data_IF_271332373055
#
_entry.id   IF_271332373055
#
_cell.length_a   1.000
_cell.length_b   1.000
_cell.length_c   1.000
_cell.angle_alpha   90.00
_cell.angle_beta   90.00
_cell.angle_gamma   90.00
#
_symmetry.space_group_name_H-M   'P 1'
#
loop_
_entity.id
_entity.type
_entity.pdbx_description
1 polymer ?
#
# COMPACT_ATOMS: atom_id res chain seq x y z
N UNK A 1 -79.71 37.63 2.52
CA UNK A 1 -78.62 38.19 3.41
C UNK A 1 -77.69 36.77 3.96
N UNK A 2 -78.95 36.34 4.69
CA UNK A 2 -78.21 35.21 5.35
C UNK A 2 -77.70 34.11 4.38
N UNK A 3 -77.69 33.88 3.51
CA UNK A 3 -77.14 32.59 2.14
C UNK A 3 -75.99 33.47 2.02
N UNK A 4 -76.12 34.74 1.75
CA UNK A 4 -74.54 35.06 1.39
C UNK A 4 -73.57 34.45 2.65
N UNK A 5 -73.93 34.77 3.98
CA UNK A 5 -73.35 34.62 5.12
C UNK A 5 -72.65 33.18 5.01
N UNK A 6 -73.73 32.39 4.85
CA UNK A 6 -73.34 31.16 4.65
C UNK A 6 -72.71 30.59 3.79
N UNK A 7 -72.50 31.25 2.23
CA UNK A 7 -71.39 30.83 1.10
C UNK A 7 -70.29 31.80 1.89
N UNK A 8 -70.12 32.59 2.03
CA UNK A 8 -68.76 33.41 2.53
C UNK A 8 -68.11 32.63 3.41
N UNK A 9 -69.12 32.05 4.71
CA UNK A 9 -68.46 31.28 5.64
C UNK A 9 -67.58 29.74 5.37
N UNK A 10 -68.54 29.02 4.25
CA UNK A 10 -68.11 28.42 3.31
C UNK A 10 -66.63 28.11 2.79
N UNK A 11 -66.40 29.26 2.11
CA UNK A 11 -65.41 29.54 1.58
C UNK A 11 -64.12 29.78 2.48
N UNK A 12 -64.34 30.34 3.59
CA UNK A 12 -63.63 30.92 4.61
C UNK A 12 -62.98 29.51 5.10
N UNK A 13 -64.08 28.89 5.37
CA UNK A 13 -63.60 27.46 6.30
C UNK A 13 -62.88 26.55 5.22
N UNK A 14 -63.32 26.71 4.06
CA UNK A 14 -62.80 25.55 2.71
C UNK A 14 -61.21 26.11 2.64
N UNK A 15 -60.84 27.29 2.49
CA UNK A 15 -59.72 28.34 2.74
C UNK A 15 -58.99 27.63 3.80
N UNK A 16 -59.45 28.42 5.12
CA UNK A 16 -58.65 27.88 6.38
C UNK A 16 -58.13 26.54 6.50
N UNK A 17 -58.77 25.61 6.40
CA UNK A 17 -58.65 23.92 6.31
C UNK A 17 -57.66 23.29 5.09
N UNK A 18 -57.51 24.11 3.78
CA UNK A 18 -56.46 24.22 2.94
C UNK A 18 -54.89 24.68 3.57
N UNK A 19 -55.15 25.91 3.76
CA UNK A 19 -54.12 26.52 4.47
C UNK A 19 -53.49 25.78 5.29
N UNK A 20 -54.17 24.80 6.43
CA UNK A 20 -53.70 24.24 8.09
C UNK A 20 -53.29 22.69 6.91
N UNK A 21 -53.60 22.04 6.09
CA UNK A 21 -53.15 21.26 5.27
C UNK A 21 -51.63 21.10 4.66
N UNK A 22 -51.85 22.41 4.58
CA UNK A 22 -50.03 22.60 3.95
C UNK A 22 -49.29 23.01 4.46
N UNK A 23 -49.37 23.97 5.52
CA UNK A 23 -48.56 24.17 6.55
C UNK A 23 -48.04 22.87 7.78
N UNK A 24 -49.34 22.06 7.69
CA UNK A 24 -48.60 20.09 8.27
C UNK A 24 -47.96 19.71 6.60
N UNK A 25 -48.55 19.60 6.01
CA UNK A 25 -47.05 18.91 5.12
C UNK A 25 -46.24 19.67 4.49
N UNK A 26 -46.02 20.49 4.69
CA UNK A 26 -44.49 21.76 4.45
C UNK A 26 -43.67 20.99 5.95
N UNK A 27 -44.43 20.80 7.18
CA UNK A 27 -43.72 20.32 8.13
C UNK A 27 -43.21 18.81 8.14
N UNK A 28 -44.26 18.21 7.53
CA UNK A 28 -44.03 16.55 7.02
C UNK A 28 -43.17 16.17 6.70
N UNK A 29 -43.21 17.05 5.62
CA UNK A 29 -42.14 16.83 4.90
C UNK A 29 -40.76 17.22 4.94
N UNK A 30 -40.44 18.89 5.92
CA UNK A 30 -39.30 18.60 6.42
C UNK A 30 -39.01 17.52 7.64
N UNK A 31 -39.70 16.52 8.21
CA UNK A 31 -39.17 15.70 9.25
C UNK A 31 -39.26 14.90 8.00
N UNK A 32 -39.73 14.44 7.47
CA UNK A 32 -39.14 13.28 6.46
C UNK A 32 -38.02 13.85 5.80
N UNK A 33 -37.82 14.70 5.42
CA UNK A 33 -36.64 15.17 5.19
C UNK A 33 -35.02 14.81 6.33
N UNK A 34 -35.06 15.52 7.31
CA UNK A 34 -34.45 15.28 8.28
C UNK A 34 -33.97 13.51 8.78
N UNK A 35 -35.31 12.75 8.75
CA UNK A 35 -35.12 11.62 8.83
C UNK A 35 -34.13 10.60 7.45
N UNK A 36 -34.58 11.14 6.39
CA UNK A 36 -33.95 10.84 5.36
C UNK A 36 -32.06 11.25 5.53
N UNK A 37 -32.04 12.55 5.96
CA UNK A 37 -30.87 12.70 6.08
C UNK A 37 -29.79 12.07 7.20
N UNK A 38 -30.83 11.52 8.54
CA UNK A 38 -29.60 10.51 9.34
C UNK A 38 -29.51 9.32 8.78
N UNK A 39 -30.33 8.95 7.17
CA UNK A 39 -30.56 8.08 7.02
C UNK A 39 -28.74 7.77 5.98
N UNK A 40 -28.73 9.10 5.82
CA UNK A 40 -27.21 9.01 5.15
C UNK A 40 -26.19 9.30 5.90
N UNK A 41 -26.57 9.88 7.29
CA UNK A 41 -25.18 9.83 8.16
C UNK A 41 -24.88 8.53 8.79
N UNK A 42 -25.97 7.64 8.95
CA UNK A 42 -25.55 6.45 8.95
C UNK A 42 -24.70 5.66 8.15
N UNK A 43 -24.83 5.85 7.19
CA UNK A 43 -24.35 5.06 5.86
C UNK A 43 -22.98 5.39 5.77
N UNK A 44 -22.68 6.89 6.16
CA UNK A 44 -21.49 7.56 5.95
C UNK A 44 -20.79 7.38 7.05
N UNK A 45 -20.97 6.75 8.55
CA UNK A 45 -20.67 6.21 9.42
C UNK A 45 -19.94 5.11 8.96
N UNK A 46 -20.38 3.96 8.19
CA UNK A 46 -19.84 2.57 7.19
C UNK A 46 -18.34 3.15 6.77
N UNK A 47 -18.27 4.64 6.51
CA UNK A 47 -16.72 4.47 5.24
C UNK A 47 -15.84 4.37 6.40
N UNK A 48 -15.08 4.12 5.54
CA UNK A 48 -14.43 3.61 4.00
C UNK A 48 -15.48 2.23 3.30
N UNK A 49 -16.03 1.84 4.47
CA UNK A 49 -16.88 0.11 4.11
C UNK A 49 -17.82 0.78 3.59
N UNK A 50 -18.26 1.01 3.07
CA UNK A 50 -19.52 1.82 2.51
C UNK A 50 -19.83 0.58 1.40
N UNK A 51 -18.98 -0.10 0.51
CA UNK A 51 -19.00 -1.30 -0.25
C UNK A 51 -20.33 -2.15 0.44
N UNK A 52 -19.69 -2.84 1.47
CA UNK A 52 -19.64 -3.44 2.62
C UNK A 52 -21.00 -2.97 3.62
N UNK A 53 -22.12 -1.70 3.30
CA UNK A 53 -22.78 -1.31 4.14
C UNK A 53 -23.66 -1.99 4.16
N UNK A 54 -24.96 -2.80 5.17
CA UNK A 54 -25.82 -4.21 5.26
C UNK A 54 -27.01 -3.25 4.30
N UNK A 55 -26.80 -2.46 4.58
CA UNK A 55 -28.85 -1.60 4.26
C UNK A 55 -29.47 -1.35 5.44
N UNK A 56 -30.14 -0.85 5.23
CA UNK A 56 -31.31 -0.38 5.82
C UNK A 56 -32.41 -0.79 5.15
N UNK A 57 -33.54 -1.55 6.04
CA UNK A 57 -35.12 -1.69 5.47
C UNK A 57 -35.88 -1.47 7.06
N UNK A 58 -35.84 -0.64 6.80
CA UNK A 58 -36.96 0.36 7.76
C UNK A 58 -36.18 0.21 9.69
N UNK A 59 -36.19 1.62 9.76
CA UNK A 59 -35.40 1.86 11.16
C UNK A 59 -36.31 3.01 11.95
N UNK A 60 -36.97 3.14 13.09
CA UNK A 60 -37.70 3.95 13.97
C UNK A 60 -36.73 4.94 14.29
N UNK A 61 -36.99 6.03 13.99
CA UNK A 61 -36.10 7.37 14.16
C UNK A 61 -36.92 9.10 13.96
N UNK A 62 -36.91 9.42 15.25
CA UNK A 62 -37.49 10.44 15.76
C UNK A 62 -38.72 10.80 15.48
N UNK A 63 -39.58 10.06 15.95
CA UNK A 63 -40.81 9.21 15.32
C UNK A 63 -41.23 8.98 14.47
N UNK A 64 -40.32 8.96 12.84
CA UNK A 64 -41.08 8.55 12.12
C UNK A 64 -39.73 7.23 11.40
N UNK A 65 -39.57 7.27 10.14
CA UNK A 65 -39.30 5.21 10.21
C UNK A 65 -38.05 6.05 9.22
N UNK A 66 -36.92 5.94 8.77
CA UNK A 66 -35.75 5.28 8.06
C UNK A 66 -36.35 4.28 7.23
N UNK A 67 -36.87 4.00 5.78
CA UNK A 67 -37.89 3.24 4.96
C UNK A 67 -36.49 2.49 4.66
N UNK A 68 -35.81 3.20 3.61
CA UNK A 68 -34.40 2.24 3.04
C UNK A 68 -33.20 3.23 3.37
N UNK A 69 -31.62 2.91 3.27
CA UNK A 69 -30.61 2.93 3.01
C UNK A 69 -30.41 1.70 2.44
N UNK A 70 -29.19 2.35 1.08
CA UNK A 70 -28.74 1.40 0.11
C UNK A 70 -27.32 2.33 -0.32
N UNK A 71 -26.86 2.06 -0.78
CA UNK A 71 -25.19 2.27 -1.23
C UNK A 71 -24.78 1.03 -2.49
N UNK A 72 -25.00 2.31 -3.51
CA UNK A 72 -24.22 1.55 -4.48
C UNK A 72 -23.02 2.28 -5.31
N UNK A 73 -22.42 1.61 -4.88
CA UNK A 73 -20.74 2.22 -6.41
C UNK A 73 -21.35 2.03 -7.62
N UNK A 74 -20.64 3.46 -8.53
CA UNK A 74 -20.78 3.84 -9.30
C UNK A 74 -19.48 4.48 -9.84
N UNK A 75 -19.05 3.50 -10.51
CA UNK A 75 -17.39 3.96 -10.96
C UNK A 75 -16.59 4.70 -9.59
N UNK A 76 -15.76 5.80 -9.70
CA UNK A 76 -15.36 6.40 -8.49
C UNK A 76 -16.43 7.19 -7.40
N UNK A 77 -17.54 6.64 -7.49
CA UNK A 77 -18.23 7.16 -6.77
C UNK A 77 -19.17 6.50 -5.46
N UNK A 78 -19.39 6.81 -4.30
CA UNK A 78 -20.67 5.87 -3.65
C UNK A 78 -22.33 6.51 -4.09
N UNK A 79 -23.08 6.32 -4.14
CA UNK A 79 -24.22 7.03 -4.51
C UNK A 79 -25.04 6.46 -3.02
N UNK A 80 -25.35 7.13 -2.46
CA UNK A 80 -26.27 7.15 -1.31
C UNK A 80 -27.32 7.51 -1.17
N UNK A 81 -28.34 6.53 -1.01
CA UNK A 81 -29.66 6.59 -1.15
C UNK A 81 -30.39 6.58 0.19
N UNK A 82 -31.28 7.27 0.39
CA UNK A 82 -31.62 7.38 2.31
C UNK A 82 -33.42 7.91 2.06
N UNK A 83 -34.58 6.81 2.07
CA UNK A 83 -36.13 7.29 2.00
C UNK A 83 -35.92 7.76 3.40
N UNK A 84 -36.87 8.66 4.10
CA UNK A 84 -37.25 9.03 5.25
C UNK A 84 -39.03 9.44 5.22
N UNK A 85 -39.33 8.50 5.88
CA UNK A 85 -40.86 8.52 5.91
C UNK A 85 -41.17 9.12 7.82
N UNK A 86 -42.08 9.89 7.66
CA UNK A 86 -42.85 10.61 8.47
C UNK A 86 -44.50 10.37 8.78
N UNK A 87 -44.77 8.99 9.06
CA UNK A 87 -46.05 9.29 9.48
C UNK A 87 -46.52 9.73 11.16
N UNK A 88 -47.64 10.53 11.21
CA UNK A 88 -48.08 11.11 11.71
C UNK A 88 -48.95 11.36 11.50
N UNK A 89 -50.18 10.68 12.11
CA UNK A 89 -51.96 10.60 12.12
C UNK A 89 -52.02 12.25 13.01
N UNK A 90 -51.40 13.39 12.41
CA UNK A 90 -52.34 14.91 12.65
C UNK A 90 -54.14 14.36 12.34
N UNK A 91 -55.00 15.50 12.49
CA UNK A 91 -56.20 15.45 12.43
C UNK A 91 -56.95 15.20 11.10
N UNK A 92 -55.75 15.11 10.05
CA UNK A 92 -55.82 15.34 8.77
C UNK A 92 -54.91 13.92 7.22
N UNK A 93 -54.20 12.98 8.68
CA UNK A 93 -54.12 11.89 7.75
C UNK A 93 -53.07 12.14 7.01
N UNK A 94 -51.99 13.16 6.62
CA UNK A 94 -51.25 13.45 5.84
C UNK A 94 -49.62 12.73 6.09
N UNK A 95 -49.42 11.85 5.02
CA UNK A 95 -48.13 11.48 5.55
C UNK A 95 -47.20 11.73 4.21
N UNK A 96 -46.02 11.89 4.81
CA UNK A 96 -44.94 12.92 4.15
C UNK A 96 -44.08 11.47 4.04
N UNK A 97 -43.16 11.89 2.62
CA UNK A 97 -42.38 10.84 2.38
C UNK A 97 -41.08 11.92 1.71
N UNK A 98 -39.29 11.49 2.14
CA UNK A 98 -38.75 11.93 1.43
C UNK A 98 -37.26 11.06 0.99
N UNK A 99 -37.11 11.35 -0.40
CA UNK A 99 -36.03 10.87 -0.96
C UNK A 99 -34.92 11.82 -1.35
N UNK A 100 -33.85 11.33 -0.17
CA UNK A 100 -32.25 11.87 -0.41
C UNK A 100 -31.42 11.04 -1.52
N UNK A 101 -30.93 11.64 -2.36
CA UNK A 101 -29.59 11.01 -2.84
C UNK A 101 -28.09 12.05 -2.33
N UNK A 102 -27.37 11.44 -2.24
CA UNK A 102 -26.16 11.60 -1.75
C UNK A 102 -24.87 11.49 -2.60
N UNK A 103 -24.03 11.84 -3.39
CA UNK A 103 -22.88 11.27 -4.61
C UNK A 103 -21.45 11.42 -3.56
N UNK A 104 -20.91 10.20 -2.99
CA UNK A 104 -19.30 10.34 -2.31
C UNK A 104 -18.58 10.21 -3.06
N UNK A 105 -17.47 11.44 -3.36
CA UNK A 105 -16.51 11.04 -4.09
C UNK A 105 -15.38 9.63 -4.04
N UNK A 106 -15.28 8.60 -3.97
CA UNK A 106 -14.19 8.13 -3.52
C UNK A 106 -12.85 8.48 -3.42
N UNK A 107 -11.90 8.33 -2.71
CA UNK A 107 -10.57 8.44 -1.87
C UNK A 107 -10.07 8.07 -3.20
N UNK A 108 -9.38 9.30 -3.73
CA UNK A 108 -7.87 8.85 -4.72
C UNK A 108 -7.44 9.07 -3.94
N UNK A 109 -6.25 8.04 -4.00
CA UNK A 109 -4.20 7.93 -3.62
C UNK A 109 -3.60 6.68 -4.04
N UNK A 110 -2.61 6.74 -4.18
CA UNK A 110 -1.45 6.09 -4.67
C UNK A 110 -0.18 5.27 -3.72
N UNK A 111 -0.29 4.40 -4.45
CA UNK A 111 0.80 3.86 -3.40
C UNK A 111 2.00 2.88 -3.99
N UNK A 112 2.87 3.27 -4.24
CA UNK A 112 4.27 1.91 -4.65
C UNK A 112 5.10 1.36 -3.03
N UNK A 113 5.75 0.28 -3.22
CA UNK A 113 6.62 0.42 -2.37
C UNK A 113 7.31 -1.22 -2.87
N UNK A 114 8.24 -0.94 -2.78
CA UNK A 114 10.07 -2.05 -3.22
C UNK A 114 11.16 -2.05 -2.60
N UNK A 115 11.39 -2.89 -2.36
CA UNK A 115 12.48 -3.53 -2.11
C UNK A 115 13.23 -4.95 -2.64
N UNK A 116 14.57 -4.73 -3.37
CA UNK A 116 15.82 -6.02 -2.95
C UNK A 116 16.87 -5.92 -2.20
N UNK A 117 17.05 -6.75 -1.36
CA UNK A 117 18.17 -6.79 -0.58
C UNK A 117 19.36 -7.03 -1.59
N UNK A 118 19.63 -7.85 -2.27
CA UNK A 118 20.59 -8.09 -2.56
C UNK A 118 20.36 -8.46 -4.55
N UNK A 119 21.56 -7.45 -4.77
CA UNK A 119 21.51 -7.94 -6.11
C UNK A 119 22.97 -7.49 -7.29
N UNK A 120 23.17 -8.63 -7.66
CA UNK A 120 24.25 -9.25 -8.39
C UNK A 120 24.15 -9.27 -9.34
N UNK A 121 25.22 -7.98 -9.81
CA UNK A 121 25.62 -8.05 -11.43
C UNK A 121 26.04 -9.59 -12.35
N UNK A 122 26.06 -8.72 -13.01
CA UNK A 122 26.30 -9.85 -14.36
C UNK A 122 27.73 -10.30 -14.39
N UNK A 123 28.10 -11.65 -13.83
CA UNK A 123 28.92 -12.65 -13.56
C UNK A 123 29.68 -13.32 -15.05
N UNK A 124 30.85 -12.97 -15.88
CA UNK A 124 30.78 -12.72 -17.13
C UNK A 124 30.70 -14.03 -17.53
N UNK A 125 30.22 -15.16 -18.23
CA UNK A 125 30.18 -16.70 -18.51
C UNK A 125 29.62 -17.47 -17.73
N UNK A 126 29.14 -16.79 -16.80
CA UNK A 126 28.42 -17.70 -15.34
C UNK A 126 27.08 -16.98 -15.41
N UNK A 127 26.53 -15.92 -15.53
CA UNK A 127 25.20 -15.43 -15.25
C UNK A 127 25.18 -13.92 -15.72
N UNK A 128 23.97 -13.92 -15.78
CA UNK A 128 23.91 -12.55 -16.16
C UNK A 128 23.08 -11.48 -15.15
N UNK A 129 22.54 -11.80 -14.15
CA UNK A 129 22.35 -11.57 -13.05
C UNK A 129 21.64 -12.26 -11.48
N UNK A 130 22.08 -12.17 -10.25
CA UNK A 130 21.25 -12.70 -9.49
C UNK A 130 20.44 -11.64 -8.25
N UNK A 131 19.44 -11.63 -8.37
CA UNK A 131 18.38 -11.20 -7.09
C UNK A 131 17.69 -11.88 -6.04
N UNK A 132 17.99 -11.31 -4.74
CA UNK A 132 17.51 -11.82 -3.88
C UNK A 132 16.77 -10.79 -3.10
N UNK A 133 15.47 -11.65 -2.20
CA UNK A 133 14.88 -11.00 -1.48
C UNK A 133 13.88 -9.77 -2.03
N UNK A 134 13.06 -9.80 -3.30
CA UNK A 134 12.44 -9.06 -4.01
C UNK A 134 11.27 -9.24 -3.17
N UNK A 135 10.48 -7.85 -3.16
CA UNK A 135 8.93 -7.20 -2.54
C UNK A 135 8.74 -6.63 -2.99
N UNK A 136 6.99 -6.48 -3.78
CA UNK A 136 6.45 -5.17 -4.63
C UNK A 136 4.77 -5.34 -4.33
N UNK A 137 4.63 -3.80 -3.88
CA UNK A 137 3.36 -3.56 -3.92
C UNK A 137 3.00 -2.14 -4.69
N UNK A 138 1.77 -2.08 -4.69
CA UNK A 138 0.65 -1.13 -5.80
C UNK A 138 -0.41 -0.65 -4.99
N UNK A 139 -1.06 0.11 -5.11
CA UNK A 139 -2.47 0.84 -5.06
C UNK A 139 -2.41 1.99 -5.83
N UNK A 140 -3.45 1.55 -6.97
CA UNK A 140 -3.38 2.89 -7.61
C UNK A 140 -5.15 3.00 -7.37
N UNK A 141 -5.73 3.82 -6.99
CA UNK A 141 -7.49 3.95 -6.73
C UNK A 141 -7.65 4.89 -8.34
N UNK A 142 -6.83 5.71 -8.68
CA UNK A 142 -6.65 6.20 -10.16
C UNK A 142 -7.07 5.75 -11.50
N UNK A 143 -7.05 4.60 -11.51
CA UNK A 143 -6.64 3.71 -12.56
C UNK A 143 -8.11 3.47 -13.54
N UNK A 144 -8.41 3.69 -14.76
CA UNK A 144 -9.77 3.05 -14.93
C UNK A 144 -9.79 1.97 -15.06
N UNK A 145 -8.93 1.18 -15.24
CA UNK A 145 -8.42 -0.31 -15.24
C UNK A 145 -9.57 -1.08 -14.23
N UNK A 146 -10.34 -1.94 -14.32
CA UNK A 146 -11.46 -2.13 -13.53
C UNK A 146 -11.94 -3.37 -12.65
N UNK A 147 -10.27 -3.74 -12.03
CA UNK A 147 -10.58 -4.50 -11.04
C UNK A 147 -9.29 -5.19 -10.69
N UNK A 148 -7.88 -3.87 -10.62
CA UNK A 148 -6.65 -4.53 -10.30
C UNK A 148 -6.22 -3.20 -8.89
N UNK A 149 -6.94 -2.71 -8.48
CA UNK A 149 -6.64 -1.12 -7.59
C UNK A 149 -5.48 -1.57 -6.47
N UNK A 150 -5.24 -2.91 -6.09
CA UNK A 150 -4.14 -3.28 -5.48
C UNK A 150 -3.62 -4.32 -5.59
N UNK A 151 -2.04 -4.72 -5.48
CA UNK A 151 -1.33 -5.58 -6.06
C UNK A 151 -0.25 -5.81 -5.34
N UNK A 152 0.30 -7.17 -5.23
CA UNK A 152 1.27 -7.43 -4.24
C UNK A 152 1.94 -8.49 -4.64
N UNK A 153 3.24 -8.19 -4.66
CA UNK A 153 3.73 -9.57 -5.61
C UNK A 153 4.88 -10.18 -4.57
N UNK A 154 5.21 -11.37 -4.58
CA UNK A 154 6.66 -11.22 -3.49
C UNK A 154 7.55 -12.94 -4.66
N UNK A 155 8.73 -12.43 -4.53
CA UNK A 155 9.76 -12.96 -5.32
C UNK A 155 10.73 -13.19 -4.29
N UNK A 156 11.17 -14.48 -3.75
CA UNK A 156 12.24 -14.46 -3.37
C UNK A 156 13.52 -14.39 -4.19
N UNK A 157 13.83 -15.10 -5.19
CA UNK A 157 14.92 -15.24 -6.03
C UNK A 157 14.63 -15.24 -7.55
N UNK A 158 15.42 -14.71 -8.26
CA UNK A 158 15.88 -14.29 -9.51
C UNK A 158 17.01 -14.52 -10.18
N UNK A 159 17.14 -15.46 -10.88
CA UNK A 159 18.29 -16.08 -11.33
C UNK A 159 18.38 -15.51 -13.21
N UNK A 160 18.97 -14.58 -13.09
CA UNK A 160 18.96 -14.18 -14.81
C UNK A 160 19.72 -14.88 -15.90
N UNK A 161 19.62 -15.43 -16.86
CA UNK A 161 20.55 -15.89 -17.57
C UNK A 161 20.60 -15.52 -18.97
N UNK A 162 21.76 -15.26 -19.93
CA UNK A 162 21.30 -14.53 -21.13
C UNK A 162 20.04 -14.94 -21.91
N UNK A 163 19.80 -15.56 -21.67
CA UNK A 163 18.40 -16.19 -22.52
C UNK A 163 17.34 -16.20 -22.00
N UNK A 164 17.04 -15.65 -20.35
CA UNK A 164 15.77 -15.48 -19.68
C UNK A 164 16.28 -15.89 -18.01
N UNK A 165 15.07 -16.27 -17.45
CA UNK A 165 15.26 -16.11 -16.10
C UNK A 165 14.96 -17.41 -15.56
N UNK A 166 16.14 -18.33 -15.20
CA UNK A 166 15.82 -19.88 -14.70
C UNK A 166 14.83 -20.19 -13.86
N UNK A 167 14.30 -19.42 -12.87
CA UNK A 167 13.29 -19.53 -12.17
C UNK A 167 11.97 -18.85 -12.44
N UNK A 168 11.91 -18.57 -13.68
CA UNK A 168 10.37 -18.01 -13.79
C UNK A 168 9.48 -18.79 -13.56
N UNK A 169 8.34 -18.61 -12.87
CA UNK A 169 7.31 -19.36 -12.85
C UNK A 169 7.67 -20.53 -11.85
N UNK A 170 8.20 -20.60 -10.96
CA UNK A 170 8.61 -21.38 -10.12
C UNK A 170 8.40 -21.50 -8.49
N UNK A 171 8.71 -19.78 -8.19
CA UNK A 171 8.26 -19.38 -7.10
C UNK A 171 7.83 -17.31 -7.02
N UNK A 172 6.73 -17.26 -7.33
CA UNK A 172 6.87 -15.87 -7.71
C UNK A 172 4.85 -16.11 -6.94
N UNK A 173 4.83 -15.39 -5.86
CA UNK A 173 3.33 -15.05 -5.37
C UNK A 173 3.07 -13.77 -5.43
N UNK A 174 1.50 -13.66 -6.12
CA UNK A 174 0.72 -12.65 -6.40
C UNK A 174 -0.02 -12.77 -5.76
N UNK A 175 -0.84 -11.18 -5.51
CA UNK A 175 -1.91 -11.11 -5.17
C UNK A 175 -2.74 -9.97 -5.70
N UNK A 176 -4.06 -9.74 -6.14
CA UNK A 176 -4.72 -8.67 -7.02
C UNK A 176 -6.03 -8.65 -6.46
N UNK A 177 -6.20 -7.24 -6.44
CA UNK A 177 -7.51 -6.47 -6.27
C UNK A 177 -7.20 -7.33 -4.77
N UNK A 178 -8.98 -8.55 -4.54
CA UNK A 178 -9.97 -8.52 -3.33
C UNK A 178 -9.27 -10.21 -2.88
N UNK A 179 -8.00 -10.28 -3.82
CA UNK A 179 -8.14 -11.99 -3.39
C UNK A 179 -7.75 -12.61 -2.36
N UNK A 180 -7.21 -11.08 -1.31
CA UNK A 180 -6.57 -11.75 0.68
C UNK A 180 -4.91 -12.35 0.34
N UNK A 181 -4.97 -12.92 1.54
CA UNK A 181 -3.72 -13.59 1.28
C UNK A 181 -3.27 -14.63 0.88
N UNK A 182 -2.22 -14.95 -0.35
CA UNK A 182 -0.97 -15.84 -0.48
C UNK A 182 -0.33 -16.30 -0.19
N UNK A 183 0.25 -17.24 -0.38
CA UNK A 183 1.89 -17.73 0.50
C UNK A 183 1.97 -19.07 -0.49
N UNK A 184 3.10 -18.69 -0.76
CA UNK A 184 4.06 -20.21 -1.19
C UNK A 184 5.55 -20.09 -0.52
N UNK A 185 6.03 -21.30 -1.31
CA UNK A 185 7.43 -21.89 -0.63
C UNK A 185 8.13 -22.98 -1.62
N UNK A 186 8.98 -23.12 -1.71
CA UNK A 186 9.91 -23.88 -1.78
C UNK A 186 11.17 -25.06 -1.25
N UNK A 187 11.29 -26.16 -0.68
CA UNK A 187 12.25 -26.54 0.11
C UNK A 187 13.86 -27.08 -0.77
N UNK A 188 14.55 -26.54 -0.41
CA UNK A 188 16.12 -26.48 -1.19
C UNK A 188 15.66 -28.18 -2.17
N UNK A 189 15.32 -29.01 -1.82
CA UNK A 189 15.44 -30.58 -2.59
C UNK A 189 14.73 -29.95 -3.71
N UNK A 190 13.54 -29.69 -3.88
CA UNK A 190 12.75 -29.13 -4.87
C UNK A 190 13.58 -28.23 -5.85
N UNK A 191 14.59 -27.46 -5.87
CA UNK A 191 15.39 -26.22 -6.12
C UNK A 191 15.86 -27.55 -7.81
N UNK A 192 15.81 -26.36 -8.51
CA UNK A 192 16.20 -27.49 -10.19
C UNK A 192 17.71 -26.79 -9.60
N UNK A 193 18.37 -28.47 -9.70
CA UNK A 193 19.64 -28.89 -10.12
C UNK A 193 20.73 -28.00 -10.87
N UNK A 194 20.13 -27.40 -11.82
CA UNK A 194 21.54 -26.61 -12.63
C UNK A 194 21.70 -25.23 -11.95
N UNK A 195 20.77 -24.88 -10.57
CA UNK A 195 21.68 -23.82 -10.15
C UNK A 195 22.91 -24.46 -9.16
N UNK A 196 22.42 -25.32 -8.68
CA UNK A 196 24.27 -26.35 -8.46
C UNK A 196 24.96 -26.28 -9.06
N UNK A 197 24.85 -26.72 -10.80
CA UNK A 197 25.30 -26.43 -12.03
C UNK A 197 26.21 -24.98 -12.20
N UNK A 198 25.26 -24.09 -11.77
CA UNK A 198 25.60 -22.04 -11.95
C UNK A 198 26.83 -22.37 -10.67
N UNK A 199 27.09 -22.94 -9.48
CA UNK A 199 27.43 -22.66 -8.63
C UNK A 199 26.54 -21.92 -7.38
N UNK A 200 25.23 -21.82 -7.61
CA UNK A 200 24.14 -21.35 -6.63
C UNK A 200 23.92 -22.65 -5.64
N UNK A 201 23.73 -22.35 -4.47
CA UNK A 201 23.27 -22.90 -3.56
C UNK A 201 22.48 -22.17 -2.58
N UNK A 202 20.78 -22.77 -2.16
CA UNK A 202 20.06 -21.94 -2.10
C UNK A 202 19.02 -22.80 -0.79
N UNK A 203 18.71 -21.50 0.03
CA UNK A 203 18.05 -22.37 1.05
C UNK A 203 16.49 -22.28 0.79
N UNK A 204 15.56 -23.07 2.52
CA UNK A 204 14.09 -22.83 1.70
C UNK A 204 14.26 -21.23 1.34
N UNK A 205 12.89 -21.46 0.40
CA UNK A 205 12.61 -20.16 -0.25
C UNK A 205 10.75 -19.93 0.02
N UNK A 206 10.28 -18.35 0.27
CA UNK A 206 9.21 -18.46 0.86
C UNK A 206 8.48 -17.33 0.29
N UNK A 207 7.49 -17.01 0.32
CA UNK A 207 6.80 -15.65 -0.47
C UNK A 207 5.54 -15.45 0.12
N UNK A 208 5.41 -14.13 -0.03
CA UNK A 208 3.61 -14.30 0.54
C UNK A 208 3.29 -12.67 -0.36
N UNK A 209 1.98 -12.44 -0.77
CA UNK A 209 1.56 -11.50 -1.32
C UNK A 209 -0.23 -11.18 -0.72
N UNK A 210 -0.24 -10.47 -0.44
CA UNK A 210 -1.73 -9.65 0.75
C UNK A 210 -2.59 -8.71 -0.16
N UNK A 211 -3.80 -8.63 -0.72
CA UNK A 211 -4.15 -6.99 -1.66
C UNK A 211 -5.65 -7.21 -1.01
N UNK A 212 -6.19 -6.20 -0.38
CA UNK A 212 -7.91 -5.85 -0.52
C UNK A 212 -7.93 -4.89 -1.27
N UNK A 213 -9.48 -4.24 -1.22
CA UNK A 213 -10.28 -3.60 -2.01
C UNK A 213 -10.91 -2.37 -1.31
N UNK A 214 -11.00 -3.25 0.14
CA UNK A 214 -12.10 -2.82 1.29
C UNK A 214 -11.68 -2.64 2.59
N UNK A 215 -10.27 -1.18 3.04
CA UNK A 215 -9.84 -0.71 1.73
C UNK A 215 -9.04 -1.21 0.94
N UNK A 216 -8.66 -0.07 0.20
CA UNK A 216 -7.44 -0.66 -1.20
C UNK A 216 -6.36 -0.45 0.09
N UNK A 217 -5.60 -2.08 0.44
CA UNK A 217 -4.29 -2.17 0.44
C UNK A 217 -3.30 -3.44 0.09
N UNK A 218 -1.93 -3.16 -0.21
CA UNK A 218 -1.08 -4.52 -0.26
C UNK A 218 -0.10 -4.53 0.43
N UNK A 219 -0.01 -5.58 0.47
CA UNK A 219 1.09 -6.56 1.58
C UNK A 219 1.98 -7.32 0.70
N UNK A 220 3.25 -7.32 0.61
CA UNK A 220 4.08 -8.23 0.07
C UNK A 220 5.16 -8.87 0.73
N UNK A 221 5.53 -10.06 1.40
CA UNK A 221 7.43 -10.10 1.35
C UNK A 221 7.78 -11.41 1.17
N UNK A 222 9.05 -11.55 0.76
CA UNK A 222 10.01 -12.85 0.14
C UNK A 222 10.92 -13.49 1.54
N UNK A 223 11.17 -14.11 1.41
CA UNK A 223 12.34 -15.02 2.47
C UNK A 223 13.32 -15.91 1.54
N UNK A 224 14.43 -15.78 2.13
CA UNK A 224 15.50 -16.93 1.15
C UNK A 224 16.28 -17.52 2.52
N UNK A 225 16.15 -18.59 3.31
CA UNK A 225 16.91 -19.19 4.00
C UNK A 225 18.86 -18.85 4.31
N UNK A 226 19.07 -19.47 2.71
CA UNK A 226 20.39 -18.67 2.74
C UNK A 226 20.69 -18.68 1.21
N UNK A 227 22.21 -17.64 0.88
CA UNK A 227 22.15 -17.65 -0.59
C UNK A 227 23.77 -17.96 -0.44
N UNK A 228 24.44 -18.76 -1.55
CA UNK A 228 25.83 -19.16 -1.68
C UNK A 228 26.03 -19.09 -2.60
N UNK A 229 27.12 -18.35 -3.51
CA UNK A 229 27.37 -18.24 -5.16
C UNK A 229 28.58 -18.81 -4.76
N UNK A 230 28.95 -20.21 -5.00
CA UNK A 230 30.54 -20.89 -4.75
C UNK A 230 31.14 -20.22 -5.95
N UNK A 231 32.57 -21.45 -6.32
CA UNK A 231 33.58 -20.41 -6.81
C UNK A 231 33.71 -19.87 -8.41
N UNK A 232 34.31 -19.29 -8.08
CA UNK A 232 35.20 -18.81 -9.45
C UNK A 232 36.49 -18.17 -9.30
N UNK A 233 37.31 -19.28 -10.27
CA UNK A 233 38.75 -18.98 -10.14
C UNK A 233 39.51 -19.26 -8.68
N UNK A 234 39.75 -17.83 -8.18
CA UNK A 234 41.05 -17.30 -7.04
C UNK A 234 40.19 -17.32 -5.27
N UNK A 235 38.46 -17.59 -5.57
CA UNK A 235 37.76 -17.28 -4.28
C UNK A 235 37.17 -18.83 -4.00
N UNK A 236 37.20 -19.28 -3.30
CA UNK A 236 36.15 -20.81 -2.55
C UNK A 236 34.41 -20.23 -2.78
N UNK A 237 34.42 -19.26 -2.49
CA UNK A 237 33.42 -18.59 -2.24
C UNK A 237 33.08 -16.70 -2.68
N UNK A 238 32.28 -16.65 -3.42
CA UNK A 238 32.02 -15.39 -3.78
C UNK A 238 30.98 -14.35 -2.67
N UNK A 239 29.90 -14.91 -2.44
CA UNK A 239 29.00 -14.25 -1.65
C UNK A 239 28.37 -15.69 -1.07
N UNK A 240 28.40 -15.16 0.53
CA UNK A 240 27.32 -16.19 1.37
C UNK A 240 26.77 -14.76 1.52
N UNK A 241 24.88 -15.14 1.90
CA UNK A 241 24.29 -14.18 2.56
C UNK A 241 23.19 -15.00 3.24
N UNK A 242 23.11 -15.04 4.87
CA UNK A 242 22.16 -15.68 5.56
C UNK A 242 20.72 -15.25 5.23
N UNK A 243 19.54 -15.70 6.34
CA UNK A 243 18.45 -15.64 6.08
C UNK A 243 18.06 -14.08 5.27
N UNK A 244 17.30 -14.21 4.41
CA UNK A 244 17.01 -12.60 3.97
C UNK A 244 15.60 -12.64 3.85
N UNK A 245 14.83 -11.74 5.08
CA UNK A 245 13.56 -11.30 4.67
C UNK A 245 13.19 -10.18 4.36
N UNK A 246 12.41 -9.63 3.58
CA UNK A 246 11.63 -8.38 3.07
C UNK A 246 10.41 -8.27 3.19
N UNK A 247 10.05 -6.72 3.21
CA UNK A 247 8.63 -6.55 3.54
C UNK A 247 8.52 -5.36 2.50
N UNK A 248 7.29 -5.02 2.01
CA UNK A 248 6.47 -4.16 1.13
C UNK A 248 4.96 -4.09 1.45
N UNK A 249 4.83 -2.69 1.99
CA UNK A 249 3.26 -2.50 2.48
C UNK A 249 2.84 -1.24 1.75
N UNK A 250 1.46 -0.80 1.63
CA UNK A 250 1.00 0.39 1.47
C UNK A 250 -0.47 0.36 2.56
N UNK A 251 -0.60 0.62 3.58
CA UNK A 251 -1.38 0.90 4.57
C UNK A 251 -2.33 2.36 4.48
N UNK A 252 -3.16 2.44 4.51
CA UNK A 252 -4.20 3.65 4.34
C UNK A 252 -4.15 3.59 6.03
N UNK A 253 -4.72 5.09 6.64
CA UNK A 253 -4.95 5.02 7.86
C UNK A 253 -6.19 5.94 7.90
N UNK A 254 -7.49 5.59 7.82
CA UNK A 254 -8.64 6.60 7.74
C UNK A 254 -8.98 7.51 9.08
N UNK A 255 -7.81 6.96 10.15
CA UNK A 255 -8.42 7.52 11.42
C UNK A 255 -7.20 9.45 11.64
N UNK A 256 -6.47 8.89 11.24
CA UNK A 256 -5.13 9.78 11.29
C UNK A 256 -5.43 10.79 9.37
N UNK A 257 -5.83 9.94 9.01
CA UNK A 257 -6.10 10.87 7.11
C UNK A 257 -4.55 10.15 6.39
N UNK A 258 -3.80 9.76 6.99
CA UNK A 258 -2.42 9.44 6.85
C UNK A 258 -2.12 8.02 5.57
N UNK A 259 -1.72 7.91 4.31
CA UNK A 259 -1.46 6.78 3.37
C UNK A 259 0.31 6.91 4.25
N UNK A 260 0.20 5.51 4.29
CA UNK A 260 2.23 4.90 4.63
C UNK A 260 2.02 4.03 3.27
N UNK A 261 3.32 4.02 2.62
CA UNK A 261 4.06 3.62 1.72
C UNK A 261 5.49 3.02 2.81
N UNK A 262 5.88 1.87 2.92
CA UNK A 262 6.95 1.45 3.65
C UNK A 262 8.03 -0.04 2.60
N UNK A 263 8.87 0.17 2.56
CA UNK A 263 9.39 -1.05 2.22
C UNK A 263 11.18 -1.26 2.94
N UNK A 264 11.66 -2.69 2.65
CA UNK A 264 12.97 -3.05 3.55
C UNK A 264 13.17 -4.70 3.77
N UNK A 265 13.89 -4.62 4.93
CA UNK A 265 14.12 -5.67 5.22
C UNK A 265 13.17 -5.92 6.69
N UNK A 266 12.37 -7.30 7.08
CA UNK A 266 11.28 -7.19 7.63
C UNK A 266 11.41 -7.08 9.16
N UNK A 267 10.26 -6.55 9.85
CA UNK A 267 10.91 -6.26 11.17
C UNK A 267 11.77 -5.86 11.69
N UNK A 268 12.44 -6.41 12.89
CA UNK A 268 13.53 -5.68 13.41
C UNK A 268 14.72 -7.14 12.92
N UNK A 269 14.38 -7.69 11.87
CA UNK A 269 15.53 -8.65 11.27
C UNK A 269 16.42 -8.28 10.76
N UNK A 270 17.93 -8.86 10.84
CA UNK A 270 18.92 -8.29 9.74
C UNK A 270 19.90 -9.19 9.04
N UNK A 271 20.25 -8.99 8.02
CA UNK A 271 20.84 -9.65 7.35
C UNK A 271 22.17 -9.73 7.34
N UNK A 272 23.31 -11.15 7.20
CA UNK A 272 24.45 -10.95 7.35
C UNK A 272 24.81 -11.32 5.85
N UNK A 273 26.26 -10.80 5.74
CA UNK A 273 26.43 -10.68 4.31
C UNK A 273 28.03 -10.60 4.10
N UNK A 274 28.41 -11.99 3.26
CA UNK A 274 30.03 -12.53 3.33
C UNK A 274 29.93 -12.44 1.89
N UNK A 275 31.74 -11.76 1.37
CA UNK A 275 32.10 -11.75 0.29
C UNK A 275 33.46 -11.87 0.28
N UNK A 276 33.44 -12.71 -0.74
CA UNK A 276 35.19 -13.38 -1.45
C UNK A 276 35.90 -13.85 -0.44
N UNK A 277 35.30 -15.25 0.30
CA UNK A 277 35.59 -15.91 1.51
C UNK A 277 35.60 -15.14 2.75
N UNK A 278 34.56 -14.52 3.64
CA UNK A 278 35.06 -13.76 4.81
C UNK A 278 36.10 -12.45 4.41
N UNK A 279 36.70 -11.90 2.84
CA UNK A 279 37.58 -11.07 2.66
C UNK A 279 36.48 -9.44 3.24
N UNK A 280 35.14 -9.79 3.32
CA UNK A 280 34.34 -8.51 3.12
C UNK A 280 32.84 -8.89 4.04
N UNK A 281 32.97 -8.57 5.29
CA UNK A 281 31.79 -8.91 6.41
C UNK A 281 30.96 -7.86 6.63
N UNK A 282 29.90 -7.59 6.04
CA UNK A 282 28.69 -6.73 6.86
C UNK A 282 27.58 -7.67 7.43
N UNK A 283 27.27 -6.98 8.93
CA UNK A 283 27.06 -7.70 9.97
C UNK A 283 25.67 -6.90 10.30
N UNK A 284 24.27 -7.73 10.48
CA UNK A 284 23.34 -7.33 10.98
C UNK A 284 22.91 -6.03 10.41
N UNK A 285 22.93 -5.83 8.73
CA UNK A 285 22.25 -5.14 7.91
C UNK A 285 20.48 -5.14 8.11
N UNK A 286 20.36 -3.73 8.27
CA UNK A 286 18.68 -3.44 8.36
C UNK A 286 19.07 -2.33 7.23
N UNK A 287 17.60 -2.36 6.14
CA UNK A 287 17.39 -1.11 5.54
C UNK A 287 15.48 -0.94 5.84
N UNK A 288 15.41 0.25 5.63
CA UNK A 288 14.22 0.82 5.60
C UNK A 288 13.95 2.25 4.88
N UNK A 289 12.97 2.27 4.05
CA UNK A 289 12.66 3.04 3.05
C UNK A 289 10.89 3.18 3.83
N UNK A 290 10.14 4.49 4.28
CA UNK A 290 8.89 5.04 4.76
C UNK A 290 8.68 6.17 3.89
N UNK A 291 7.50 6.49 3.17
CA UNK A 291 6.92 7.49 2.77
C UNK A 291 5.60 7.70 3.21
N UNK A 292 5.17 8.87 3.78
CA UNK A 292 3.95 9.07 4.20
C UNK A 292 3.73 10.51 3.66
N UNK A 293 2.45 10.53 3.20
CA UNK A 293 1.46 11.97 3.15
C UNK A 293 -0.13 11.72 3.72
N UNK A 294 -0.85 12.58 3.69
CA UNK A 294 -1.98 12.89 4.00
C UNK A 294 -2.53 14.46 3.58
N UNK A 295 -2.08 15.07 2.59
CA UNK A 295 -2.51 16.11 1.36
C UNK A 295 -3.15 17.44 2.60
N UNK A 296 -2.28 17.50 3.60
CA UNK A 296 -1.95 18.72 4.11
C UNK A 296 -1.16 19.29 3.88
N UNK A 297 -0.35 20.70 3.86
CA UNK A 297 0.60 21.70 3.27
C UNK A 297 1.71 20.67 4.41
N UNK A 298 2.80 20.73 4.57
CA UNK A 298 3.99 20.89 4.72
C UNK A 298 4.02 19.41 5.77
N UNK A 299 2.94 18.59 5.54
CA UNK A 299 3.06 16.63 6.12
C UNK A 299 3.29 15.72 5.51
N UNK A 300 3.87 16.28 4.23
CA UNK A 300 4.49 14.65 3.22
C UNK A 300 6.08 14.49 4.25
N UNK A 301 6.24 12.75 4.51
CA UNK A 301 7.36 12.78 4.99
C UNK A 301 8.08 11.74 3.90
N UNK A 302 9.23 11.40 3.84
CA UNK A 302 10.01 10.52 3.37
C UNK A 302 11.23 10.27 4.13
N UNK A 303 11.64 8.82 5.02
CA UNK A 303 12.53 8.54 5.33
C UNK A 303 13.29 7.54 4.68
N UNK A 304 14.62 7.43 4.51
CA UNK A 304 15.55 6.05 3.61
C UNK A 304 16.63 6.22 5.15
N UNK A 305 16.56 4.98 5.67
CA UNK A 305 17.50 4.46 6.54
C UNK A 305 18.14 3.35 6.31
N UNK A 306 19.35 3.01 7.03
CA UNK A 306 19.75 1.84 7.07
C UNK A 306 21.02 2.02 8.01
N UNK A 307 21.19 0.61 8.42
CA UNK A 307 22.28 0.58 9.79
C UNK A 307 22.53 -0.73 9.69
N UNK A 308 24.09 -1.10 10.12
CA UNK A 308 25.00 -2.52 10.25
C UNK A 308 25.40 -1.73 11.68
N UNK A 309 25.99 -3.66 12.45
CA UNK A 309 25.87 -3.72 13.72
C UNK A 309 28.11 -3.12 12.83
N UNK A 310 28.78 -3.97 12.42
CA UNK A 310 29.60 -3.69 11.82
C UNK A 310 29.70 -3.98 10.18
N UNK A 311 31.03 -3.27 9.48
CA UNK A 311 31.57 -3.39 8.40
C UNK A 311 32.80 -3.95 8.45
N UNK A 312 33.60 -5.27 8.01
CA UNK A 312 35.10 -5.69 8.53
C UNK A 312 35.88 -6.20 7.52
N UNK A 313 36.97 -6.07 7.40
CA UNK A 313 37.41 -6.03 5.95
C UNK A 313 38.35 -7.35 7.01
N UNK A 314 38.71 -8.30 6.26
CA UNK A 314 39.26 -9.58 6.52
C UNK A 314 40.87 -9.40 5.65
N UNK A 315 41.79 -8.45 6.12
CA UNK A 315 43.42 -8.99 5.38
C UNK A 315 44.26 -9.92 6.11
N UNK A 316 44.35 -10.99 4.81
CA UNK A 316 45.15 -12.08 5.27
C UNK A 316 46.31 -11.90 5.62
N UNK A 317 47.35 -10.78 6.00
CA UNK A 317 48.19 -10.53 7.18
C UNK A 317 47.82 -9.72 7.97
N UNK A 318 46.93 -8.80 7.82
CA UNK A 318 46.62 -7.46 9.10
C UNK A 318 45.62 -8.32 10.23
N UNK A 319 45.08 -9.42 9.86
CA UNK A 319 43.49 -9.59 9.96
C UNK A 319 42.40 -9.21 10.45
N UNK A 320 41.63 -9.06 11.16
CA UNK A 320 40.06 -7.99 11.12
C UNK A 320 40.16 -6.79 10.95
N UNK A 321 39.74 -5.90 10.13
CA UNK A 321 39.88 -4.45 10.91
C UNK A 321 38.17 -3.65 10.36
N UNK A 322 37.00 -3.51 11.65
CA UNK A 322 36.38 -2.67 10.95
C UNK A 322 36.75 -1.54 10.32
N UNK A 323 35.81 -1.22 9.34
CA UNK A 323 35.68 0.12 8.43
C UNK A 323 34.61 1.14 8.15
N UNK A 324 33.56 0.69 9.46
CA UNK A 324 32.15 1.41 9.38
C UNK A 324 32.86 3.08 9.64
N UNK A 325 33.30 3.50 10.30
CA UNK A 325 34.20 4.80 10.50
C UNK A 325 34.55 5.33 9.50
N UNK A 326 35.24 4.65 8.43
CA UNK A 326 36.20 5.02 7.39
C UNK A 326 35.12 5.11 6.47
N UNK A 327 34.01 4.30 6.09
CA UNK A 327 33.26 3.97 5.20
C UNK A 327 32.16 5.21 5.42
N UNK A 328 31.48 5.44 6.71
CA UNK A 328 30.78 6.70 6.90
C UNK A 328 31.49 8.32 7.01
N UNK A 329 32.53 8.53 6.77
CA UNK A 329 33.35 9.31 7.02
C UNK A 329 33.75 9.81 5.72
N UNK A 330 34.46 8.67 4.53
CA UNK A 330 34.85 9.00 3.14
C UNK A 330 33.73 9.04 2.21
N UNK A 331 32.84 7.72 2.43
CA UNK A 331 31.91 7.48 0.96
C UNK A 331 31.90 6.22 0.89
N UNK A 332 33.64 5.92 1.09
CA UNK A 332 34.39 4.73 0.25
C UNK A 332 35.01 4.30 0.66
N UNK A 333 35.78 3.07 1.04
CA UNK A 333 36.76 2.28 1.48
C UNK A 333 37.16 1.28 0.04
N UNK A 334 38.38 1.59 -0.35
CA UNK A 334 38.88 0.66 -1.70
C UNK A 334 39.94 -0.30 -1.33
N UNK A 335 40.03 -1.39 -1.17
CA UNK A 335 41.15 -2.43 -1.45
C UNK A 335 41.44 -2.93 -2.73
N UNK A 336 43.16 -2.09 -2.78
CA UNK A 336 43.27 -2.14 -4.10
C UNK A 336 43.52 -3.16 -5.02
N UNK A 337 42.85 -3.49 -6.16
CA UNK A 337 43.02 -5.12 -6.73
C UNK A 337 41.86 -6.00 -6.02
N UNK A 338 41.10 -6.18 -5.00
CA UNK A 338 40.31 -6.94 -4.26
C UNK A 338 39.05 -6.24 -4.32
N UNK A 339 38.84 -4.83 -3.71
CA UNK A 339 37.24 -4.91 -4.26
C UNK A 339 37.50 -3.20 -3.82
N UNK A 340 36.25 -2.54 -3.97
CA UNK A 340 35.62 -0.84 -3.99
C UNK A 340 34.63 -1.62 -3.04
N UNK A 341 34.13 -0.75 -2.04
CA UNK A 341 33.05 -0.54 -1.11
C UNK A 341 32.64 0.93 -1.09
N UNK A 342 31.72 1.41 -1.38
CA UNK A 342 30.89 2.78 -1.06
C UNK A 342 29.60 2.79 -0.28
N UNK A 343 28.93 3.62 -0.16
CA UNK A 343 27.54 4.26 0.20
C UNK A 343 26.83 4.11 -0.56
N UNK A 344 25.15 3.48 -0.51
CA UNK A 344 24.88 3.66 -1.55
C UNK A 344 23.66 5.20 -2.24
N UNK A 345 23.07 4.66 -3.20
CA UNK A 345 22.37 6.64 -3.64
C UNK A 345 21.50 6.53 -2.54
N UNK A 346 20.90 8.08 -1.97
CA UNK A 346 19.76 8.14 -1.33
C UNK A 346 18.87 9.06 -1.93
N UNK A 347 17.64 8.99 -1.89
CA UNK A 347 16.83 10.29 -2.17
C UNK A 347 15.68 10.28 -1.49
N UNK A 348 15.46 11.80 -0.81
CA UNK A 348 14.24 11.95 0.12
C UNK A 348 13.71 12.90 -1.06
N UNK A 349 12.48 12.82 -1.51
CA UNK A 349 11.75 14.00 -1.66
C UNK A 349 10.14 13.96 -1.24
N UNK A 350 9.57 15.13 -0.84
CA UNK A 350 8.42 15.81 -0.11
C UNK A 350 7.48 16.58 -0.90
N UNK A 351 6.66 16.85 -1.41
CA UNK A 351 6.00 17.76 -1.56
C UNK A 351 5.30 18.95 -0.38
N UNK A 352 5.32 20.42 -0.56
CA UNK A 352 4.60 21.01 0.18
C UNK A 352 3.24 20.88 0.33
N UNK A 353 2.69 20.85 -0.75
CA UNK A 353 0.92 20.45 -0.67
C UNK A 353 0.30 19.05 0.15
N UNK A 354 1.54 18.51 0.57
CA UNK A 354 1.20 17.23 1.65
C UNK A 354 0.68 16.14 0.63
N UNK A 355 1.17 16.13 -0.24
CA UNK A 355 0.28 15.15 -1.30
C UNK A 355 1.28 13.90 -1.94
N UNK A 356 2.67 14.08 -1.94
CA UNK A 356 3.59 13.48 -2.72
C UNK A 356 5.07 13.02 -1.16
N UNK A 357 5.26 11.82 -1.31
CA UNK A 357 6.28 11.25 -0.58
C UNK A 357 6.94 10.01 -1.07
N UNK A 358 8.40 10.45 -1.43
CA UNK A 358 9.18 9.20 -1.93
C UNK A 358 10.55 9.13 -1.37
N UNK A 359 10.74 8.13 -0.67
CA UNK A 359 12.02 8.29 -0.12
C UNK A 359 12.43 6.60 -0.72
N UNK A 360 14.27 6.54 -1.33
CA UNK A 360 14.64 5.61 -2.00
C UNK A 360 15.95 5.20 -1.56
N UNK A 361 16.74 4.13 -1.74
CA UNK A 361 17.86 4.47 -1.96
C UNK A 361 18.50 2.94 -1.74
N UNK A 362 19.75 1.98 -1.62
CA UNK A 362 20.42 1.38 -1.16
C UNK A 362 21.69 1.53 -0.39
N UNK A 363 21.58 0.68 0.79
CA UNK A 363 23.00 0.68 1.66
C UNK A 363 24.17 1.01 1.43
N UNK A 364 24.70 -0.37 0.75
CA UNK A 364 25.68 -0.30 -0.01
C UNK A 364 25.82 -0.51 -1.63
N UNK A 365 27.48 -0.44 -2.62
CA UNK A 365 27.63 -0.69 -3.66
C UNK A 365 28.90 -1.55 -2.94
N UNK A 366 29.24 -3.03 -3.75
CA UNK A 366 30.34 -3.12 -4.10
C UNK A 366 30.67 -3.69 -5.23
N UNK A 367 31.85 -3.27 -5.55
CA UNK A 367 32.40 -3.42 -6.96
C UNK A 367 33.92 -4.42 -6.52
N UNK A 368 33.63 -5.24 -7.37
CA UNK A 368 34.67 -6.58 -7.72
C UNK A 368 35.38 -6.16 -9.01
N UNK A 369 36.65 -5.44 -8.95
CA UNK A 369 37.34 -5.37 -9.80
C UNK A 369 37.74 -6.62 -11.14
N UNK A 370 37.41 -5.88 -12.59
CA UNK A 370 37.67 -6.52 -13.67
C UNK A 370 38.46 -8.12 -13.81
N UNK A 371 39.98 -8.08 -13.44
CA UNK A 371 40.77 -8.90 -13.29
C UNK A 371 39.77 -10.43 -12.53
N UNK A 372 39.59 -9.88 -11.66
CA UNK A 372 38.87 -11.31 -10.85
C UNK A 372 37.53 -11.30 -11.45
N UNK A 373 36.42 -10.97 -11.98
CA UNK A 373 34.81 -11.32 -12.23
C UNK A 373 34.68 -10.33 -13.06
N UNK A 374 35.59 -9.89 -13.82
CA UNK A 374 35.24 -8.60 -14.95
C UNK A 374 34.30 -7.52 -14.64
N UNK A 375 34.16 -7.25 -13.56
CA UNK A 375 33.52 -5.71 -13.07
C UNK A 375 32.49 -5.97 -12.06
N UNK A 376 31.92 -6.85 -11.77
CA UNK A 376 30.80 -7.53 -10.72
C UNK A 376 30.67 -6.23 -10.16
N UNK A 377 29.35 -5.92 -10.19
CA UNK A 377 28.74 -4.49 -9.30
C UNK A 377 27.45 -5.78 -8.24
N UNK A 378 27.65 -5.87 -7.38
CA UNK A 378 26.74 -6.00 -6.16
C UNK A 378 26.02 -4.69 -5.63
N UNK A 379 24.67 -4.72 -5.31
CA UNK A 379 24.49 -3.30 -5.12
C UNK A 379 23.50 -4.33 -3.59
N UNK A 380 23.70 -4.00 -2.61
CA UNK A 380 23.03 -4.50 -1.29
C UNK A 380 21.81 -3.17 -0.78
N UNK A 381 21.22 -4.01 -0.05
CA UNK A 381 20.02 -3.50 1.03
C UNK A 381 19.22 -2.50 -0.32
N UNK A 382 18.30 -2.61 -0.88
CA UNK A 382 17.80 -1.32 -1.71
C UNK A 382 16.47 -1.50 -1.43
N UNK A 383 15.65 -0.05 -0.95
CA UNK A 383 14.45 0.05 -0.90
C UNK A 383 14.07 1.31 -1.50
N UNK A 384 12.54 1.35 -1.73
CA UNK A 384 11.75 2.19 -1.96
C UNK A 384 10.29 2.38 -1.97
N UNK A 385 9.84 3.92 -1.10
CA UNK A 385 8.98 3.43 -0.82
C UNK A 385 8.26 4.68 -1.35
N UNK A 386 6.98 4.94 -1.91
CA UNK A 386 6.48 6.04 -2.81
C UNK A 386 5.06 6.36 -2.35
N UNK A 387 4.69 7.38 -2.33
CA UNK A 387 2.96 7.34 -1.76
C UNK A 387 2.54 9.04 -2.32
N UNK A 388 0.97 8.92 -2.71
CA UNK A 388 0.82 9.94 -2.78
C UNK A 388 -0.90 9.80 -2.86
N UNK A 389 -1.25 11.31 -2.55
CA UNK A 389 -2.88 11.63 -2.39
C UNK A 389 -2.96 13.20 -2.54
N UNK A 390 -3.50 13.71 -3.84
CA UNK A 390 -5.05 13.63 -3.13
C UNK A 390 -6.15 13.62 -4.45
N UNK A 391 -7.37 14.20 -4.48
CA UNK A 391 -8.25 15.31 -4.18
C UNK A 391 -9.28 14.97 -3.35
N UNK A 392 -9.34 15.34 -1.82
CA UNK A 392 -10.26 14.99 -0.84
C UNK A 392 -8.67 13.95 0.30
N UNK A 393 -8.03 13.06 0.07
CA UNK A 393 -7.42 12.93 1.11
C UNK A 393 -7.96 11.58 1.58
N UNK A 394 -7.38 11.11 2.84
CA UNK A 394 -8.06 9.98 2.93
C UNK A 394 -9.55 9.74 3.81
N UNK A 395 -9.62 11.32 4.04
CA UNK A 395 -10.97 11.50 4.80
C UNK A 395 -12.46 11.60 3.63
N UNK A 396 -13.11 11.35 4.07
CA UNK A 396 -14.64 11.35 2.62
C UNK A 396 -14.16 12.67 2.34
N UNK A 397 -14.09 12.87 1.07
CA UNK A 397 -14.54 14.23 0.51
C UNK A 397 -15.92 14.70 0.32
N UNK A 398 -16.01 16.12 0.51
CA UNK A 398 -17.25 16.80 0.42
C UNK A 398 -18.64 16.09 -0.49
N UNK A 399 -19.79 16.12 0.25
CA UNK A 399 -20.89 15.75 -0.28
C UNK A 399 -20.84 16.65 -1.80
N UNK A 400 -20.94 15.58 -2.63
CA UNK A 400 -21.05 16.26 -4.04
C UNK A 400 -22.14 17.14 -4.34
N UNK A 401 -22.75 16.38 -4.23
CA UNK A 401 -24.49 17.58 -4.50
C UNK A 401 -25.48 16.51 -3.47
N UNK A 402 -26.42 17.79 -2.87
CA UNK A 402 -27.84 16.90 -2.19
C UNK A 402 -29.10 17.07 -3.35
N UNK A 403 -29.43 16.36 -3.55
CA UNK A 403 -30.53 15.82 -4.65
C UNK A 403 -31.99 15.31 -4.05
N UNK A 404 -33.05 16.39 -3.54
CA UNK A 404 -34.38 16.01 -3.41
C UNK A 404 -35.24 15.73 -4.78
N UNK A 405 -35.57 14.11 -4.53
CA UNK A 405 -36.65 13.59 -5.20
C UNK A 405 -37.78 13.73 -5.11
#
# INVERSE_FOLDING_TARGET
MTLIIFLIGEAALSLGTTVRKNAVFETNQRKAYYIAEAGVERALAYYPALGSFPGINSLDYAGGVIESVYVKEVSTQYKITSTGHYPKDGPVGIKATKKLEVIIQAIHYKGNAFSKILNVGAIPNVLAGVTAGKSWVKVDTEGKETNHYAEAEGIPLEVKLPGGNLLEGLLTVTSTGNEGKKTGGINPENLPAVLQQLGLTVGALTAGADSGTTPPRAESGSGIASLKLGPVLLFPEILEVSLIKTESSIKPDFASGTLVSSSGIAGDESVNIFLLGDTLKIEALQVKAIAEANGKPGEAKANFNWSVADIILNYPIIGEKSILSDLKTQGKVDLPGVLKISLGPEQENTNPDGTYAKASGSALMVELPGFLLGGVIIEIGNAEAEVKIPPGGLKPCKIASWKEK
#
